data_IF_233914467632
#
_entry.id   IF_233914467632
#
_cell.length_a   1.000
_cell.length_b   1.000
_cell.length_c   1.000
_cell.angle_alpha   90.00
_cell.angle_beta   90.00
_cell.angle_gamma   90.00
#
_symmetry.space_group_name_H-M   'P 1'
#
loop_
_entity.id
_entity.type
_entity.pdbx_description
1 polymer ?
#
# COMPACT_ATOMS: atom_id res chain seq x y z
N UNK A 1 -8.64 20.08 -8.69
CA UNK A 1 -7.41 20.87 -8.34
C UNK A 1 -7.26 22.21 -8.71
N UNK A 2 -6.48 23.40 -8.76
CA UNK A 2 -5.80 23.98 -8.94
C UNK A 2 -4.87 24.48 -9.46
N UNK A 3 -4.67 24.98 -10.49
CA UNK A 3 -3.78 24.88 -11.79
C UNK A 3 -2.86 26.24 -11.63
N UNK A 4 -1.64 26.46 -11.55
CA UNK A 4 -0.95 27.86 -11.23
C UNK A 4 -0.51 27.93 -12.95
N UNK A 5 -0.13 28.78 -13.19
CA UNK A 5 0.59 29.87 -14.55
C UNK A 5 1.34 30.94 -14.47
N UNK A 6 3.02 30.60 -14.21
CA UNK A 6 3.65 31.19 -14.04
C UNK A 6 4.28 32.18 -15.23
N UNK A 7 3.53 33.24 -14.82
CA UNK A 7 3.84 34.42 -15.95
C UNK A 7 5.07 35.47 -15.92
N UNK A 8 5.48 35.26 -14.40
CA UNK A 8 6.79 35.72 -14.57
C UNK A 8 8.36 34.86 -14.38
N UNK A 9 9.42 35.43 -14.79
CA UNK A 9 10.57 34.90 -14.43
C UNK A 9 10.92 34.37 -13.47
N UNK A 10 10.41 35.21 -12.52
CA UNK A 10 10.64 34.98 -10.88
C UNK A 10 9.86 33.56 -10.99
N UNK A 11 8.23 33.65 -10.81
CA UNK A 11 7.33 32.58 -10.55
C UNK A 11 7.71 31.03 -11.23
N UNK A 12 8.61 30.96 -13.08
CA UNK A 12 9.05 29.93 -13.21
C UNK A 12 10.52 29.59 -12.65
N UNK A 13 11.29 30.58 -12.32
CA UNK A 13 12.40 30.04 -11.41
C UNK A 13 12.26 29.51 -10.11
N UNK A 14 11.49 29.81 -9.96
CA UNK A 14 10.57 28.91 -8.20
C UNK A 14 10.36 27.99 -8.56
N UNK A 15 9.15 27.64 -9.63
CA UNK A 15 8.52 26.07 -9.90
C UNK A 15 10.08 25.22 -10.30
N UNK A 16 10.91 26.05 -11.35
CA UNK A 16 12.39 24.98 -11.51
C UNK A 16 13.27 24.84 -10.42
N UNK A 17 12.89 25.40 -9.44
CA UNK A 17 13.81 25.29 -8.19
C UNK A 17 13.58 23.69 -7.60
N UNK A 18 11.95 24.22 -7.52
CA UNK A 18 11.26 23.01 -6.46
C UNK A 18 11.19 21.93 -7.54
N UNK A 19 11.25 21.63 -9.16
CA UNK A 19 11.32 20.16 -9.83
C UNK A 19 12.88 20.17 -9.21
N UNK A 20 13.77 21.02 -9.57
CA UNK A 20 14.98 20.28 -8.72
C UNK A 20 15.10 19.80 -7.55
N UNK A 21 14.54 19.92 -6.76
CA UNK A 21 14.64 19.59 -5.50
C UNK A 21 13.62 18.19 -5.28
N UNK A 22 12.51 17.91 -6.64
CA UNK A 22 11.71 16.72 -6.64
C UNK A 22 12.67 15.75 -7.04
N UNK A 23 14.10 15.74 -8.03
CA UNK A 23 14.86 14.47 -8.31
C UNK A 23 15.74 14.30 -7.19
N UNK A 24 16.27 15.36 -6.07
CA UNK A 24 16.65 14.57 -5.12
C UNK A 24 15.67 13.49 -4.13
N UNK A 25 14.55 13.65 -3.99
CA UNK A 25 13.89 11.93 -3.55
C UNK A 25 14.71 11.10 -3.62
N UNK A 26 15.09 10.78 -4.68
CA UNK A 26 15.75 9.28 -5.29
C UNK A 26 16.98 9.25 -4.49
N UNK A 27 18.10 10.32 -3.81
CA UNK A 27 18.88 10.14 -2.92
C UNK A 27 18.71 9.22 -1.57
N UNK A 28 17.73 9.64 -1.39
CA UNK A 28 17.35 8.76 -0.11
C UNK A 28 16.78 7.49 0.25
N UNK A 29 16.46 7.00 -0.52
CA UNK A 29 15.78 5.94 -0.91
C UNK A 29 16.54 4.74 -1.38
N UNK A 30 17.14 4.18 -1.14
CA UNK A 30 18.04 2.45 -1.84
C UNK A 30 17.20 2.15 -2.88
N UNK A 31 16.41 3.32 -3.13
CA UNK A 31 15.00 2.38 -4.67
C UNK A 31 16.51 2.46 -6.14
N UNK A 32 16.29 1.71 -6.73
CA UNK A 32 16.97 1.44 -8.00
C UNK A 32 15.33 1.78 -8.68
N UNK A 33 15.42 3.02 -9.90
CA UNK A 33 14.41 2.94 -10.74
C UNK A 33 14.52 2.17 -12.18
N UNK A 34 13.60 0.97 -12.42
CA UNK A 34 13.30 0.71 -13.70
C UNK A 34 12.77 1.94 -14.66
N UNK A 35 13.45 2.76 -15.44
CA UNK A 35 12.67 3.33 -16.26
C UNK A 35 12.70 3.68 -17.90
N UNK A 36 11.56 3.83 -18.33
CA UNK A 36 11.04 3.65 -19.91
C UNK A 36 10.24 5.23 -20.22
N UNK A 37 11.11 5.47 -21.49
CA UNK A 37 10.51 6.89 -21.87
C UNK A 37 9.61 6.08 -22.95
N UNK A 38 8.86 6.76 -22.99
CA UNK A 38 7.55 7.05 -24.26
C UNK A 38 7.07 8.27 -24.61
N UNK A 39 6.68 8.43 -26.03
CA UNK A 39 5.91 9.25 -26.72
C UNK A 39 4.71 9.44 -26.73
N UNK A 40 3.65 10.11 -26.10
CA UNK A 40 2.04 9.27 -26.58
C UNK A 40 1.66 10.58 -27.06
N UNK A 41 0.75 10.29 -28.56
CA UNK A 41 0.36 11.36 -28.95
C UNK A 41 -0.90 12.16 -28.00
N UNK A 42 -0.48 12.89 -28.20
CA UNK A 42 -1.51 14.07 -27.14
C UNK A 42 -3.02 14.16 -26.99
N UNK A 43 -4.05 13.61 -27.78
CA UNK A 43 -4.97 13.20 -27.78
C UNK A 43 -5.20 11.85 -26.97
N UNK A 44 -4.66 11.31 -26.82
CA UNK A 44 -4.58 9.79 -26.02
C UNK A 44 -4.05 9.87 -24.38
N UNK A 45 -3.33 11.14 -24.24
CA UNK A 45 -2.84 11.17 -23.19
C UNK A 45 -3.53 10.71 -21.54
N UNK A 46 -4.89 11.14 -21.95
CA UNK A 46 -5.68 11.16 -20.98
C UNK A 46 -6.11 9.27 -20.81
N UNK A 47 -6.06 8.93 -22.25
CA UNK A 47 -6.27 7.10 -21.77
C UNK A 47 -5.40 6.68 -21.28
N UNK A 48 -3.70 7.08 -21.32
CA UNK A 48 -2.16 6.23 -21.08
C UNK A 48 -2.75 6.88 -19.42
N UNK A 49 -2.74 7.88 -19.18
CA UNK A 49 -2.76 8.24 -17.42
C UNK A 49 -3.79 7.41 -16.82
N UNK A 50 -4.83 7.16 -17.34
CA UNK A 50 -5.88 6.54 -17.04
C UNK A 50 -5.26 4.79 -16.91
N UNK A 51 -5.04 4.43 -17.78
CA UNK A 51 -4.59 2.85 -17.57
C UNK A 51 -3.39 2.57 -16.87
N UNK A 52 -2.36 3.70 -16.67
CA UNK A 52 -1.28 3.38 -15.46
C UNK A 52 -2.05 3.48 -14.00
N UNK A 53 -3.06 4.61 -13.92
CA UNK A 53 -4.18 4.75 -12.65
C UNK A 53 -4.59 3.49 -12.46
N UNK A 54 -5.31 2.38 -13.28
CA UNK A 54 -5.86 1.48 -13.33
C UNK A 54 -4.52 0.31 -12.90
N UNK A 55 -3.56 0.25 -13.60
CA UNK A 55 -2.35 -0.67 -13.06
C UNK A 55 -2.12 -0.64 -11.23
N UNK A 56 -1.45 1.14 -11.25
CA UNK A 56 -1.82 0.93 -9.81
C UNK A 56 -2.52 1.01 -8.46
N UNK A 57 -3.60 0.75 -9.29
CA UNK A 57 -5.07 0.47 -8.26
C UNK A 57 -5.20 -0.92 -8.00
N UNK A 58 -5.15 -1.98 -9.33
CA UNK A 58 -4.78 -3.30 -9.40
C UNK A 58 -3.46 -3.90 -8.45
N UNK A 59 -2.10 -2.54 -8.76
CA UNK A 59 -1.24 -3.53 -7.91
C UNK A 59 -1.25 -3.14 -6.54
N UNK A 60 -1.67 -1.96 -6.39
CA UNK A 60 -2.40 -1.48 -4.61
C UNK A 60 -3.08 -2.69 -4.06
N UNK A 61 -4.28 -3.24 -4.46
CA UNK A 61 -5.20 -4.04 -4.33
C UNK A 61 -4.67 -5.52 -3.81
N UNK A 62 -3.71 -5.64 -5.29
CA UNK A 62 -2.78 -7.10 -4.83
C UNK A 62 -1.57 -6.96 -4.05
N UNK A 63 -1.24 -5.80 -3.50
CA UNK A 63 -0.29 -5.69 -2.09
C UNK A 63 -0.77 -6.37 -1.01
N UNK A 64 -1.84 -5.23 -1.16
CA UNK A 64 -2.83 -5.73 0.26
C UNK A 64 -3.43 -6.91 0.48
N UNK A 65 -3.70 -7.33 -0.59
CA UNK A 65 -3.90 -8.93 -0.37
C UNK A 65 -3.15 -9.74 0.01
N UNK A 66 -2.03 -9.49 -0.02
CA UNK A 66 -0.63 -10.35 0.26
C UNK A 66 -0.69 -9.54 1.94
N UNK A 67 -0.95 -8.68 2.19
CA UNK A 67 -0.95 -8.20 3.36
C UNK A 67 -1.67 -9.11 4.31
N UNK A 68 -2.76 -9.53 3.88
CA UNK A 68 -4.07 -9.99 4.48
C UNK A 68 -3.18 -11.99 4.80
N UNK A 69 -2.80 -12.21 3.54
CA UNK A 69 -2.09 -13.49 3.47
C UNK A 69 -1.10 -14.14 4.60
N UNK A 70 -0.24 -12.82 4.76
CA UNK A 70 0.60 -12.71 5.70
C UNK A 70 0.15 -12.64 7.04
N UNK A 71 -0.66 -12.10 7.27
CA UNK A 71 -1.32 -12.00 8.50
C UNK A 71 -2.16 -13.21 8.92
N UNK A 72 -3.06 -14.07 7.93
CA UNK A 72 -3.45 -14.96 7.99
C UNK A 72 -2.81 -16.40 8.36
N UNK A 73 -1.18 -16.34 7.70
CA UNK A 73 -0.29 -17.31 7.99
C UNK A 73 0.10 -16.74 9.63
N UNK A 74 0.34 -15.89 9.84
CA UNK A 74 1.15 -15.52 11.45
C UNK A 74 -0.15 -16.09 12.44
N UNK A 75 -1.47 -15.41 12.35
CA UNK A 75 -2.36 -16.46 13.28
C UNK A 75 -2.57 -17.56 13.60
N UNK A 76 -2.40 -18.32 12.11
CA UNK A 76 -2.57 -19.96 12.33
C UNK A 76 -1.09 -20.70 12.55
N UNK A 77 -0.03 -19.95 13.16
CA UNK A 77 0.51 -20.21 13.91
C UNK A 77 0.35 -21.16 15.45
N UNK A 78 1.02 -22.51 15.59
CA UNK A 78 0.76 -23.08 16.92
C UNK A 78 0.91 -22.60 18.05
N UNK A 79 1.79 -21.39 18.21
CA UNK A 79 1.73 -20.29 19.39
C UNK A 79 2.15 -19.05 18.97
N UNK A 80 1.06 -18.16 19.10
CA UNK A 80 1.24 -16.57 19.54
C UNK A 80 2.04 -15.98 20.17
N UNK A 81 2.85 -14.81 20.13
CA UNK A 81 3.48 -14.41 21.37
C UNK A 81 2.56 -13.32 22.18
N UNK A 82 2.62 -13.78 23.85
CA UNK A 82 1.79 -13.12 24.33
C UNK A 82 2.76 -12.24 25.31
N UNK A 83 2.30 -11.24 26.20
CA UNK A 83 2.90 -9.94 27.03
C UNK A 83 2.96 -10.98 28.32
N UNK A 84 4.00 -10.75 29.26
CA UNK A 84 4.33 -11.52 30.26
C UNK A 84 2.71 -11.02 31.23
N UNK A 85 1.80 -11.67 31.97
CA UNK A 85 1.58 -11.38 32.83
C UNK A 85 2.33 -11.14 34.53
N UNK A 86 1.96 -10.46 35.16
CA UNK A 86 2.64 -10.05 36.12
C UNK A 86 2.26 -11.01 37.71
N UNK A 87 1.37 -12.30 37.41
CA UNK A 87 0.81 -12.85 38.37
C UNK A 87 1.24 -13.88 37.64
N UNK A 88 2.05 -14.86 38.96
CA UNK A 88 3.03 -16.27 38.55
C UNK A 88 1.81 -17.38 38.33
N UNK A 89 0.47 -17.26 37.88
CA UNK A 89 -0.03 -18.46 37.21
C UNK A 89 0.33 -18.38 35.73
N UNK A 90 0.30 -19.55 35.41
CA UNK A 90 0.50 -19.90 34.20
C UNK A 90 -0.62 -20.41 33.23
N UNK A 91 -1.38 -19.37 33.19
CA UNK A 91 -2.96 -19.68 32.18
C UNK A 91 -2.36 -20.42 30.67
N UNK A 92 -3.02 -21.20 30.44
CA UNK A 92 -2.57 -21.39 28.74
C UNK A 92 -2.94 -20.58 28.26
N UNK A 93 -1.61 -20.47 27.03
CA UNK A 93 -1.74 -19.35 25.81
C UNK A 93 -3.62 -19.86 25.17
N UNK A 94 -3.96 -20.94 25.20
CA UNK A 94 -4.93 -21.38 24.59
C UNK A 94 -6.12 -20.47 25.58
N UNK A 95 -6.46 -20.62 26.18
CA UNK A 95 -7.16 -20.01 27.16
C UNK A 95 -7.55 -18.56 27.33
N UNK A 96 -5.84 -17.81 27.35
CA UNK A 96 -5.75 -16.44 27.35
C UNK A 96 -6.23 -15.74 26.20
N UNK A 97 -5.76 -16.16 24.55
CA UNK A 97 -6.68 -16.42 23.15
C UNK A 97 -8.07 -16.56 22.79
N UNK A 98 -8.56 -16.83 23.74
CA UNK A 98 -10.34 -17.52 23.88
C UNK A 98 -10.23 -17.15 22.13
N UNK A 99 -11.53 -17.16 21.95
CA UNK A 99 -11.84 -17.13 20.23
C UNK A 99 -11.66 -15.53 19.30
N UNK A 100 -10.57 -15.11 19.78
CA UNK A 100 -10.01 -13.95 18.97
C UNK A 100 -9.22 -13.90 18.18
N UNK A 101 -7.99 -15.24 18.20
CA UNK A 101 -7.90 -15.73 16.36
C UNK A 101 -9.12 -16.08 15.57
N UNK A 102 -9.93 -16.85 15.89
CA UNK A 102 -11.32 -17.16 15.09
C UNK A 102 -11.87 -15.19 14.55
N UNK A 103 -12.15 -14.49 15.13
CA UNK A 103 -12.60 -13.51 15.25
C UNK A 103 -11.58 -12.80 14.08
N UNK A 104 -10.65 -12.84 14.38
CA UNK A 104 -9.07 -12.12 13.43
C UNK A 104 -9.40 -12.53 11.92
N UNK A 105 -9.20 -14.19 11.87
CA UNK A 105 -9.48 -15.02 10.68
C UNK A 105 -10.86 -14.62 10.05
N UNK A 106 -11.64 -14.66 10.31
CA UNK A 106 -13.43 -13.82 9.93
C UNK A 106 -12.85 -12.80 9.47
N UNK A 107 -12.60 -11.57 10.35
CA UNK A 107 -12.46 -10.16 9.66
C UNK A 107 -11.62 -10.15 8.68
N UNK A 108 -10.52 -11.07 8.29
CA UNK A 108 -9.30 -11.12 7.34
C UNK A 108 -9.45 -11.70 6.42
N UNK A 109 -10.68 -12.68 6.46
CA UNK A 109 -11.66 -13.58 5.00
C UNK A 109 -12.60 -12.45 4.65
N UNK A 110 -13.50 -11.79 4.97
CA UNK A 110 -14.05 -11.36 4.51
C UNK A 110 -13.74 -9.75 3.82
N UNK A 111 -12.65 -9.12 4.33
CA UNK A 111 -11.70 -8.18 4.14
C UNK A 111 -11.46 -8.80 2.54
N UNK A 112 -10.55 -9.69 2.92
CA UNK A 112 -9.96 -10.60 1.37
C UNK A 112 -10.98 -10.76 0.19
N UNK A 113 -12.45 -11.23 0.70
CA UNK A 113 -13.58 -11.63 0.37
C UNK A 113 -13.90 -10.49 -1.01
N UNK A 114 -14.07 -9.07 -0.12
CA UNK A 114 -14.46 -7.86 -0.85
C UNK A 114 -13.45 -7.21 -1.55
N UNK A 115 -12.11 -6.89 -1.37
CA UNK A 115 -10.99 -6.92 -1.95
C UNK A 115 -10.77 -7.30 -3.24
N UNK A 116 -10.82 -8.84 -2.96
CA UNK A 116 -10.65 -9.88 -4.23
C UNK A 116 -11.89 -9.34 -5.17
N UNK A 117 -13.05 -9.37 -5.11
CA UNK A 117 -14.15 -9.07 -5.28
C UNK A 117 -13.76 -8.06 -6.42
N UNK A 118 -12.90 -6.95 -5.78
CA UNK A 118 -13.00 -5.29 -6.80
C UNK A 118 -12.12 -5.72 -7.55
N UNK A 119 -11.51 -6.30 -7.46
CA UNK A 119 -9.91 -6.80 -8.13
C UNK A 119 -10.20 -7.64 -9.35
N UNK A 120 -10.72 -8.65 -9.16
CA UNK A 120 -11.84 -9.59 -10.07
C UNK A 120 -12.64 -8.58 -11.39
N UNK A 121 -13.32 -7.92 -10.72
CA UNK A 121 -14.62 -6.80 -11.42
C UNK A 121 -13.79 -5.30 -11.60
N UNK A 122 -12.85 -5.11 -12.14
CA UNK A 122 -12.04 -3.83 -12.03
C UNK A 122 -12.70 -3.06 -12.44
N UNK A 123 -13.26 -3.25 -13.75
CA UNK A 123 -14.08 -2.70 -15.23
C UNK A 123 -15.19 -2.07 -14.30
N UNK A 124 -15.80 -2.78 -13.90
CA UNK A 124 -17.05 -2.31 -12.67
C UNK A 124 -16.59 -1.14 -11.36
N UNK A 125 -15.56 -1.42 -10.69
CA UNK A 125 -15.13 -0.61 -9.24
C UNK A 125 -13.91 0.31 -9.99
N UNK A 126 -13.47 0.44 -10.98
CA UNK A 126 -12.25 1.30 -11.52
C UNK A 126 -12.48 2.55 -10.73
N UNK A 127 -14.06 3.08 -11.53
CA UNK A 127 -14.15 4.57 -11.80
C UNK A 127 -14.56 4.61 -10.01
N UNK A 128 -15.18 4.08 -8.88
CA UNK A 128 -15.17 4.09 -7.47
C UNK A 128 -13.86 4.25 -7.10
N UNK A 129 -12.91 3.17 -7.28
CA UNK A 129 -11.99 3.36 -6.52
C UNK A 129 -10.93 4.40 -7.51
N UNK A 130 -11.09 5.02 -8.49
CA UNK A 130 -10.01 6.12 -8.66
C UNK A 130 -10.55 7.33 -8.36
N UNK A 131 -12.32 7.25 -8.35
CA UNK A 131 -12.36 8.75 -7.49
C UNK A 131 -12.43 8.78 -5.89
N UNK A 132 -12.18 7.63 -5.61
CA UNK A 132 -12.21 7.22 -3.74
C UNK A 132 -13.38 6.86 -3.15
N UNK A 133 -14.54 7.16 -4.25
CA UNK A 133 -15.83 6.77 -3.27
C UNK A 133 -15.87 4.90 -2.67
N UNK A 134 -14.93 3.76 -3.47
CA UNK A 134 -14.60 3.00 -2.85
C UNK A 134 -12.83 3.31 -2.21
N UNK A 135 -12.49 2.59 -0.75
CA UNK A 135 -11.14 2.54 -0.30
C UNK A 135 -10.64 1.33 -0.12
N UNK A 136 -9.56 0.57 -0.48
CA UNK A 136 -8.99 -0.73 0.26
C UNK A 136 -8.27 0.35 1.61
N UNK A 137 -8.66 0.03 2.89
CA UNK A 137 -8.08 0.69 3.86
C UNK A 137 -7.57 -0.26 4.94
N UNK A 138 -6.24 -0.20 5.36
CA UNK A 138 -5.61 -1.03 5.91
C UNK A 138 -5.70 -0.49 7.11
N UNK A 139 -5.98 0.71 7.93
CA UNK A 139 -6.06 1.53 8.77
C UNK A 139 -7.21 1.65 9.37
N UNK A 140 -8.37 1.23 8.69
CA UNK A 140 -9.62 1.12 8.90
C UNK A 140 -10.41 0.49 9.00
N UNK A 141 -9.57 -0.83 7.89
CA UNK A 141 -10.88 -1.81 7.99
C UNK A 141 -10.17 -3.37 8.69
N UNK A 142 -9.16 -3.27 8.67
CA UNK A 142 -8.39 -4.36 9.06
C UNK A 142 -7.18 -3.90 10.54
N UNK A 143 -6.85 -2.89 10.90
CA UNK A 143 -5.70 -2.42 11.74
C UNK A 143 -6.60 -2.17 12.89
N UNK A 144 -7.76 -1.06 12.96
CA UNK A 144 -8.53 -1.02 13.88
C UNK A 144 -9.57 -1.83 14.28
N UNK A 145 -9.93 -2.84 13.15
CA UNK A 145 -10.57 -4.22 13.84
C UNK A 145 -10.13 -5.12 14.83
N UNK A 146 -8.47 -5.42 14.29
CA UNK A 146 -7.58 -5.97 15.17
C UNK A 146 -7.66 -5.61 16.56
N UNK A 147 -7.11 -4.16 16.36
CA UNK A 147 -6.99 -3.87 17.46
C UNK A 147 -8.48 -3.62 18.85
N UNK A 148 -9.17 -3.84 18.09
CA UNK A 148 -10.50 -4.00 19.35
C UNK A 148 -10.35 -5.64 19.50
N UNK A 149 -10.43 -6.52 18.56
CA UNK A 149 -9.95 -8.24 18.96
C UNK A 149 -9.07 -8.64 19.86
N UNK A 150 -7.77 -8.00 19.63
CA UNK A 150 -6.19 -7.91 20.64
C UNK A 150 -6.42 -7.00 21.30
N UNK A 151 -7.19 -6.44 22.03
CA UNK A 151 -7.10 -5.81 23.00
C UNK A 151 -6.51 -5.55 24.44
N UNK A 152 -5.84 -5.02 25.26
CA UNK A 152 -5.13 -5.41 26.27
C UNK A 152 -3.59 -5.56 26.31
N UNK A 153 -2.94 -5.40 27.13
CA UNK A 153 -1.24 -5.27 27.15
C UNK A 153 -0.61 -6.69 26.76
N UNK A 154 -1.51 -7.59 27.15
CA UNK A 154 -1.31 -9.03 27.04
C UNK A 154 -1.26 -9.28 25.71
N UNK A 155 -1.93 -9.14 24.85
CA UNK A 155 -1.92 -8.78 23.13
C UNK A 155 -1.32 -8.22 22.75
N UNK A 156 -0.29 -7.18 23.17
CA UNK A 156 0.56 -5.64 22.52
C UNK A 156 1.53 -6.88 21.43
N UNK A 157 2.53 -8.10 21.80
CA UNK A 157 3.25 -8.74 21.04
C UNK A 157 2.63 -9.14 20.20
N UNK A 158 1.45 -9.96 19.62
CA UNK A 158 0.93 -9.95 18.66
C UNK A 158 0.61 -8.81 17.74
N UNK A 159 -0.26 -7.93 18.20
CA UNK A 159 -0.58 -6.12 17.43
C UNK A 159 0.94 -5.68 16.46
N UNK A 160 2.28 -5.70 17.38
CA UNK A 160 2.88 -5.36 16.90
C UNK A 160 3.84 -6.61 15.68
N UNK A 161 3.33 -7.56 15.69
CA UNK A 161 4.11 -8.66 14.88
C UNK A 161 3.06 -8.04 13.71
N UNK A 162 1.78 -7.97 13.75
CA UNK A 162 0.63 -8.03 12.78
C UNK A 162 1.23 -6.43 12.01
N UNK A 163 1.93 -5.43 12.76
CA UNK A 163 2.02 -4.08 12.13
C UNK A 163 3.46 -4.09 11.76
N UNK A 164 4.64 -5.43 11.58
CA UNK A 164 5.51 -5.27 11.07
C UNK A 164 5.67 -5.97 10.08
N UNK A 165 4.69 -7.29 9.96
CA UNK A 165 3.81 -7.82 8.56
C UNK A 165 3.38 -6.98 7.83
N UNK A 166 2.48 -5.87 7.89
CA UNK A 166 1.85 -4.95 7.25
C UNK A 166 2.89 -4.63 6.53
N UNK A 167 3.85 -3.44 7.54
CA UNK A 167 5.48 -2.82 7.26
C UNK A 167 6.59 -3.53 6.34
N UNK A 168 6.22 -4.59 6.25
CA UNK A 168 7.34 -5.37 5.54
C UNK A 168 6.86 -5.83 4.25
N UNK A 169 5.57 -5.86 3.73
CA UNK A 169 5.20 -6.16 2.52
C UNK A 169 4.76 -4.87 2.13
N UNK A 170 4.45 -4.08 2.71
CA UNK A 170 4.18 -2.20 1.80
C UNK A 170 5.89 -1.91 1.58
N UNK A 171 6.72 -2.56 2.19
CA UNK A 171 8.06 -1.71 1.58
C UNK A 171 8.44 -2.50 0.24
N UNK A 172 7.89 -4.07 -0.04
CA UNK A 172 7.74 -4.37 -1.34
C UNK A 172 6.61 -4.54 -2.30
N UNK A 173 5.79 -3.37 -2.18
CA UNK A 173 4.57 -3.07 -2.87
C UNK A 173 5.72 -1.97 -4.05
N UNK A 174 5.46 -2.66 -5.47
CA UNK A 174 5.49 -1.90 -6.72
C UNK A 174 4.00 -0.87 -7.24
N UNK A 175 4.89 -0.25 -8.25
CA UNK A 175 3.80 1.04 -8.68
C UNK A 175 4.41 1.82 -9.64
N UNK A 176 3.75 2.32 -10.59
CA UNK A 176 4.16 2.89 -11.88
C UNK A 176 4.02 4.59 -11.29
N UNK A 177 5.38 5.29 -11.38
CA UNK A 177 5.18 6.75 -11.05
C UNK A 177 5.58 7.49 -12.55
N UNK A 178 4.40 8.68 -12.86
CA UNK A 178 4.62 9.00 -14.47
C UNK A 178 5.45 10.35 -14.04
N UNK A 179 6.25 10.92 -14.81
CA UNK A 179 6.71 12.03 -14.77
C UNK A 179 6.98 12.35 -16.19
N UNK A 180 6.33 13.45 -16.96
CA UNK A 180 5.84 13.45 -18.23
C UNK A 180 5.89 15.03 -18.36
N UNK A 181 6.31 15.66 -19.96
CA UNK A 181 6.20 16.46 -20.32
C UNK A 181 5.61 17.14 -21.50
N UNK A 182 4.07 16.88 -20.68
CA UNK A 182 2.71 17.00 -20.97
C UNK A 182 2.15 17.77 -22.85
N UNK A 183 3.04 18.73 -22.71
CA UNK A 183 2.85 19.29 -24.15
C UNK A 183 2.97 18.83 -24.89
N UNK A 184 4.68 17.76 -24.83
CA UNK A 184 5.17 17.33 -26.18
C UNK A 184 4.92 15.61 -26.36
N UNK A 185 4.02 15.77 -25.36
CA UNK A 185 3.86 13.81 -25.30
C UNK A 185 4.55 12.99 -24.38
N UNK A 186 5.95 13.75 -24.39
CA UNK A 186 6.76 12.43 -23.45
C UNK A 186 6.04 12.06 -22.14
N UNK A 187 6.60 11.36 -21.89
CA UNK A 187 6.33 10.45 -20.50
C UNK A 187 7.35 9.79 -20.44
N UNK A 188 8.07 9.63 -19.15
CA UNK A 188 8.70 8.93 -18.64
C UNK A 188 8.26 8.00 -17.08
N UNK A 189 8.16 6.91 -17.60
CA UNK A 189 7.37 5.66 -16.61
C UNK A 189 8.35 4.94 -15.47
N UNK A 190 8.46 5.27 -14.70
CA UNK A 190 9.45 5.31 -13.19
C UNK A 190 8.81 3.87 -12.91
N UNK A 191 9.28 2.78 -12.35
CA UNK A 191 9.13 1.76 -11.33
C UNK A 191 10.00 1.54 -10.44
N UNK A 192 9.94 2.33 -9.47
CA UNK A 192 10.83 2.47 -8.32
C UNK A 192 10.79 0.72 -7.52
N UNK A 193 11.98 0.18 -7.68
CA UNK A 193 12.22 -1.24 -6.65
C UNK A 193 13.30 -1.13 -5.84
N UNK A 194 13.21 -2.06 -5.04
CA UNK A 194 14.03 -1.67 -3.69
C UNK A 194 15.73 -2.36 -4.07
N UNK A 195 16.90 -2.05 -4.18
CA UNK A 195 17.88 -2.86 -4.76
C UNK A 195 18.54 -3.73 -3.59
N UNK A 196 18.38 -3.83 -2.42
CA UNK A 196 18.09 -4.96 -1.83
C UNK A 196 17.31 -6.23 -1.69
N UNK A 197 16.65 -6.22 -2.95
CA UNK A 197 15.01 -7.03 -2.99
C UNK A 197 14.94 -7.85 -4.17
N UNK A 198 16.16 -8.89 -4.57
CA UNK A 198 16.21 -9.51 -5.62
C UNK A 198 14.61 -10.10 -6.58
N UNK A 199 13.67 -10.25 -5.44
CA UNK A 199 12.82 -10.52 -6.07
C UNK A 199 11.52 -9.59 -6.73
N UNK A 200 12.04 -8.45 -6.33
CA UNK A 200 11.40 -7.06 -7.03
C UNK A 200 11.61 -6.74 -8.60
N UNK A 201 13.21 -7.45 -8.43
CA UNK A 201 13.18 -7.50 -10.12
C UNK A 201 13.54 -8.30 -11.16
#
# INVERSE_FOLDING_TARGET
>A
GEGFVAVSAEARKKFWLDRARTAAIARHTNAFKINEDVVIPLPRMGEYTEGIERINIELSLKNKLQVLDGLETFLKKSALPLGKNDEDYEIPSAEILGDRVQQALELIGNVRARWSDWLKQMDKYFPDLQNYSLRASWKTEVRAELRIIFGGLAFEPILNELEAIHKNILRKRVFVALHMHAGDGNVHTNIPVNSDDYEML
#
